data_IF_409920847308
#
_entry.id   IF_409920847308
#
_cell.length_a   1.000
_cell.length_b   1.000
_cell.length_c   1.000
_cell.angle_alpha   90.00
_cell.angle_beta   90.00
_cell.angle_gamma   90.00
#
_symmetry.space_group_name_H-M   'P 1'
#
loop_
_entity.id
_entity.type
_entity.pdbx_description
1 polymer ?
#
# COMPACT_ATOMS: atom_id res chain seq x y z
N UNK A 1 -28.48 52.04 38.41
CA UNK A 1 -28.17 50.55 38.93
C UNK A 1 -28.78 49.44 37.94
N UNK A 2 -29.80 49.33 38.32
CA UNK A 2 -30.62 48.35 37.89
C UNK A 2 -30.25 47.58 36.36
N UNK A 3 -30.41 48.69 35.42
CA UNK A 3 -30.21 48.43 33.78
C UNK A 3 -28.51 48.00 33.38
N UNK A 4 -27.80 49.15 34.78
CA UNK A 4 -26.38 48.41 34.27
C UNK A 4 -25.93 46.77 34.66
N UNK A 5 -26.29 46.69 35.91
CA UNK A 5 -26.39 45.33 36.28
C UNK A 5 -26.81 44.56 35.33
N UNK A 6 -27.71 44.69 34.79
CA UNK A 6 -28.30 43.88 33.62
C UNK A 6 -27.66 43.56 32.69
N UNK A 7 -27.36 44.80 31.84
CA UNK A 7 -26.18 44.77 30.68
C UNK A 7 -25.22 43.95 30.86
N UNK A 8 -24.54 44.16 32.41
CA UNK A 8 -22.96 43.49 32.50
C UNK A 8 -23.66 41.76 32.54
N UNK A 9 -24.79 41.42 33.32
CA UNK A 9 -25.04 39.82 32.69
C UNK A 9 -25.49 39.16 32.39
N UNK A 10 -25.95 40.15 30.67
CA UNK A 10 -25.68 39.79 29.24
C UNK A 10 -24.96 39.41 28.80
N UNK A 11 -23.42 40.13 28.92
CA UNK A 11 -22.18 40.44 28.97
C UNK A 11 -21.65 39.15 29.68
N UNK A 12 -21.86 38.99 30.30
CA UNK A 12 -20.95 37.93 30.67
C UNK A 12 -21.46 36.51 30.64
N UNK A 13 -22.97 36.23 29.82
CA UNK A 13 -23.29 35.11 29.44
C UNK A 13 -23.10 35.08 28.22
N UNK A 14 -22.89 36.33 27.06
CA UNK A 14 -22.01 36.07 25.96
C UNK A 14 -20.67 35.13 25.40
N UNK A 15 -20.24 35.87 26.77
CA UNK A 15 -18.64 35.06 26.82
C UNK A 15 -18.56 34.20 27.45
N UNK A 16 -19.84 33.40 28.36
CA UNK A 16 -19.35 32.19 28.59
C UNK A 16 -19.76 31.24 27.62
N UNK A 17 -20.62 32.05 26.37
CA UNK A 17 -21.29 30.83 25.38
C UNK A 17 -20.08 31.31 24.06
N UNK A 18 -19.09 31.78 24.20
CA UNK A 18 -17.95 32.27 23.38
C UNK A 18 -16.78 31.22 23.64
N UNK A 19 -17.03 30.65 24.93
CA UNK A 19 -15.65 30.45 25.25
C UNK A 19 -15.41 28.48 25.04
N UNK A 20 -16.16 28.01 24.22
CA UNK A 20 -16.42 26.74 24.23
C UNK A 20 -16.33 26.58 22.59
N UNK A 21 -14.97 26.71 22.30
CA UNK A 21 -14.62 26.37 20.77
C UNK A 21 -14.75 25.17 21.28
N UNK A 22 -15.89 24.24 20.08
CA UNK A 22 -15.53 22.49 20.01
C UNK A 22 -14.59 23.01 19.07
N UNK A 23 -13.37 22.42 19.57
CA UNK A 23 -12.31 22.16 18.97
C UNK A 23 -12.72 20.92 18.47
N UNK A 24 -12.85 21.17 16.65
CA UNK A 24 -13.59 19.93 15.98
C UNK A 24 -13.22 18.67 16.02
N UNK A 25 -13.37 17.42 16.50
CA UNK A 25 -12.76 16.41 17.01
C UNK A 25 -12.31 15.73 15.63
N UNK A 26 -11.15 15.70 15.65
CA UNK A 26 -10.40 15.34 14.17
C UNK A 26 -10.02 13.81 14.13
N UNK A 27 -10.08 12.96 13.47
CA UNK A 27 -9.79 11.91 12.94
C UNK A 27 -8.01 11.80 12.42
N UNK A 28 -7.08 12.37 13.67
CA UNK A 28 -5.84 12.28 12.73
C UNK A 28 -5.33 10.97 12.48
N UNK A 29 -4.92 11.09 11.35
CA UNK A 29 -4.61 9.74 10.61
C UNK A 29 -3.21 9.79 10.09
N UNK A 30 -1.69 9.03 10.59
CA UNK A 30 -0.53 9.20 9.62
C UNK A 30 -0.51 7.66 8.94
N UNK A 31 0.24 8.39 7.91
CA UNK A 31 -0.05 7.04 7.00
C UNK A 31 1.22 6.89 6.07
N UNK A 32 2.18 5.68 6.52
CA UNK A 32 3.74 5.04 5.64
C UNK A 32 3.61 5.35 4.28
N UNK A 33 4.45 5.99 3.80
CA UNK A 33 4.10 5.98 2.02
C UNK A 33 5.97 6.39 1.86
N UNK A 34 6.65 5.49 0.50
CA UNK A 34 7.64 5.85 -0.04
C UNK A 34 7.48 7.01 -0.66
N UNK A 35 7.74 8.49 -0.08
CA UNK A 35 7.69 9.73 -0.42
C UNK A 35 9.67 10.04 -1.47
N UNK A 36 10.20 9.38 -0.53
CA UNK A 36 12.13 9.46 -1.54
C UNK A 36 12.23 8.06 -1.99
N UNK A 37 12.65 8.15 -2.38
CA UNK A 37 13.80 7.03 -2.94
C UNK A 37 13.18 6.28 -4.44
N UNK A 38 13.59 4.96 -4.63
CA UNK A 38 13.14 4.71 -6.15
C UNK A 38 11.65 4.37 -6.23
N UNK A 39 10.93 4.50 -5.32
CA UNK A 39 9.43 4.18 -4.89
C UNK A 39 8.62 5.61 -5.19
N UNK A 40 9.40 6.95 -4.98
CA UNK A 40 8.80 8.20 -5.02
C UNK A 40 7.68 8.23 -5.19
N UNK A 41 7.63 8.09 -7.04
CA UNK A 41 6.39 8.68 -7.90
C UNK A 41 4.96 8.06 -7.65
N UNK A 42 5.33 6.48 -7.42
CA UNK A 42 3.99 5.86 -6.58
C UNK A 42 3.61 5.74 -5.29
N UNK A 43 4.29 6.75 -4.30
CA UNK A 43 3.86 7.29 -3.23
C UNK A 43 3.26 8.81 -3.04
N UNK A 44 4.03 9.51 -4.18
CA UNK A 44 2.97 10.84 -4.34
C UNK A 44 2.12 10.50 -5.37
N UNK A 45 1.43 9.36 -6.32
CA UNK A 45 0.47 9.47 -6.40
C UNK A 45 -0.56 8.42 -5.77
N UNK A 46 -0.04 8.04 -4.51
CA UNK A 46 -0.95 7.42 -3.45
C UNK A 46 -1.60 8.48 -2.11
N UNK A 47 -0.14 8.83 -2.16
CA UNK A 47 -0.78 10.36 -1.07
C UNK A 47 -1.70 11.31 -1.63
N UNK A 48 -1.72 11.67 -2.92
CA UNK A 48 -2.33 12.28 -3.61
C UNK A 48 -4.21 11.70 -3.86
N UNK A 49 -4.19 10.51 -4.26
CA UNK A 49 -5.32 9.62 -3.84
C UNK A 49 -6.09 9.57 -2.23
N UNK A 50 -4.90 9.38 -1.11
CA UNK A 50 -5.83 10.04 0.40
C UNK A 50 -6.04 11.28 0.29
N UNK A 51 -5.33 12.22 -0.10
CA UNK A 51 -5.67 13.81 -0.10
C UNK A 51 -6.74 13.83 -0.82
N UNK A 52 -7.60 13.52 -1.80
CA UNK A 52 -8.67 13.51 -2.56
C UNK A 52 -9.63 12.84 -1.44
N UNK A 53 -9.77 11.88 -1.49
CA UNK A 53 -10.67 10.71 -1.02
C UNK A 53 -10.73 11.38 0.48
N UNK A 54 -9.86 12.25 1.58
CA UNK A 54 -10.01 13.14 2.79
C UNK A 54 -10.93 13.99 2.57
N UNK A 55 -10.65 14.56 1.24
CA UNK A 55 -11.36 15.99 0.80
C UNK A 55 -12.57 15.79 0.72
N UNK A 56 -12.66 14.98 -0.27
CA UNK A 56 -14.53 14.04 -0.66
C UNK A 56 -15.29 13.85 0.96
N UNK A 57 -14.55 13.39 1.38
CA UNK A 57 -14.89 12.91 3.11
C UNK A 57 -15.28 13.55 3.66
N UNK A 58 -14.78 14.54 3.97
CA UNK A 58 -14.83 16.14 4.71
C UNK A 58 -15.89 16.89 4.46
N UNK A 59 -15.74 17.34 3.12
CA UNK A 59 -16.86 17.73 2.15
C UNK A 59 -18.42 17.11 2.66
N UNK A 60 -18.07 15.67 2.83
CA UNK A 60 -19.48 15.20 3.29
C UNK A 60 -19.70 15.19 4.28
N UNK A 61 -18.89 15.86 5.35
CA UNK A 61 -19.61 16.10 6.72
C UNK A 61 -18.72 15.01 7.92
N UNK A 62 -18.00 14.79 7.27
CA UNK A 62 -16.58 14.14 8.12
C UNK A 62 -17.15 12.89 8.39
N UNK A 63 -16.39 11.76 9.37
CA UNK A 63 -17.07 10.47 9.32
C UNK A 63 -16.81 10.74 10.88
N UNK A 64 -18.41 10.14 10.99
CA UNK A 64 -19.68 10.73 12.89
C UNK A 64 -19.25 12.14 12.87
N UNK A 65 -18.96 12.80 11.89
CA UNK A 65 -19.01 14.31 12.48
C UNK A 65 -17.74 14.69 12.41
N UNK A 66 -16.10 13.91 12.11
CA UNK A 66 -15.17 14.04 12.75
C UNK A 66 -14.59 14.64 11.09
N UNK A 67 -13.45 15.82 11.39
CA UNK A 67 -12.82 16.07 9.84
C UNK A 67 -11.75 15.25 10.00
N UNK A 68 -11.60 14.22 8.96
CA UNK A 68 -10.06 13.68 8.45
C UNK A 68 -8.90 14.39 8.08
N UNK A 69 -7.69 14.38 9.26
CA UNK A 69 -6.53 14.98 9.01
C UNK A 69 -5.68 13.98 8.60
N UNK A 70 -5.15 14.01 7.46
CA UNK A 70 -3.87 12.99 7.07
C UNK A 70 -2.26 13.32 7.21
N UNK A 71 -1.45 12.49 7.98
CA UNK A 71 -0.32 12.75 7.89
C UNK A 71 0.35 11.48 7.49
N UNK A 72 1.41 11.95 6.38
CA UNK A 72 3.10 10.69 5.80
C UNK A 72 3.95 11.04 6.52
N UNK A 73 4.11 9.58 6.88
CA UNK A 73 5.96 9.82 7.24
C UNK A 73 6.47 8.97 5.94
N UNK A 74 7.51 9.22 5.66
CA UNK A 74 8.26 8.85 4.54
C UNK A 74 9.28 7.55 4.68
N UNK A 75 8.46 6.29 4.20
CA UNK A 75 9.46 4.60 4.09
C UNK A 75 10.52 5.09 3.56
N UNK A 76 10.90 5.74 2.62
CA UNK A 76 11.70 5.64 1.73
C UNK A 76 12.12 4.39 0.31
N UNK A 77 10.51 3.36 0.71
CA UNK A 77 10.88 2.29 0.18
C UNK A 77 11.48 1.36 1.04
N UNK A 78 12.23 1.70 1.96
CA UNK A 78 12.61 0.78 2.54
C UNK A 78 11.94 -0.24 4.18
N UNK A 79 12.16 -1.41 4.38
CA UNK A 79 11.10 -2.32 5.39
C UNK A 79 11.64 -1.93 6.64
N UNK A 80 12.96 -1.60 7.11
CA UNK A 80 13.33 -1.43 8.54
C UNK A 80 12.78 0.08 8.99
N UNK A 81 13.01 1.09 7.62
CA UNK A 81 12.01 2.73 7.83
C UNK A 81 10.65 2.15 8.24
N UNK A 82 9.56 1.21 7.41
CA UNK A 82 8.33 1.27 7.25
C UNK A 82 8.22 0.71 8.95
N UNK A 83 9.08 -0.34 9.14
CA UNK A 83 9.11 -1.04 10.44
C UNK A 83 9.06 -0.41 11.75
N UNK A 84 9.81 0.56 11.67
CA UNK A 84 10.36 1.79 12.72
C UNK A 84 8.85 2.73 12.46
N UNK A 85 8.47 3.30 11.54
CA UNK A 85 7.35 4.43 11.38
C UNK A 85 5.94 3.66 11.57
N UNK A 86 5.90 1.87 11.71
CA UNK A 86 4.74 1.45 12.35
C UNK A 86 4.86 1.09 13.78
N UNK A 87 6.00 1.26 14.43
CA UNK A 87 6.31 0.91 15.56
C UNK A 87 5.46 2.49 16.08
N UNK A 88 6.31 3.33 15.88
CA UNK A 88 6.06 4.65 16.19
C UNK A 88 4.43 5.17 15.92
N UNK A 89 3.86 4.85 14.76
CA UNK A 89 2.35 5.06 14.56
C UNK A 89 1.45 4.46 16.10
N UNK A 90 1.80 3.13 16.23
CA UNK A 90 1.02 2.40 17.08
C UNK A 90 1.53 2.80 18.28
N UNK A 91 3.15 2.36 18.66
CA UNK A 91 3.27 2.71 20.49
C UNK A 91 3.46 4.21 20.72
N UNK A 92 3.53 5.04 20.00
CA UNK A 92 3.65 6.11 20.33
C UNK A 92 2.69 7.27 19.94
N UNK A 93 1.85 7.47 18.91
CA UNK A 93 0.88 7.92 17.99
C UNK A 93 -0.59 7.43 18.97
N UNK A 94 -0.60 6.14 18.98
CA UNK A 94 -2.02 5.44 20.01
C UNK A 94 -2.91 5.18 18.63
N UNK A 95 -2.40 5.08 17.50
CA UNK A 95 -3.36 5.33 15.86
C UNK A 95 -3.94 3.46 16.29
N UNK A 96 -5.50 3.93 16.36
CA UNK A 96 -5.84 2.02 16.30
C UNK A 96 -5.95 1.19 15.17
N UNK A 97 -5.29 2.26 13.88
CA UNK A 97 -4.89 1.05 12.98
C UNK A 97 -4.16 1.45 12.12
N UNK A 98 -3.01 0.61 11.01
CA UNK A 98 -2.40 1.29 10.02
C UNK A 98 -2.89 0.84 8.77
N UNK A 99 -2.70 1.93 7.76
CA UNK A 99 -3.08 1.53 6.06
C UNK A 99 -1.74 2.19 5.38
N UNK A 100 -1.81 1.76 4.29
CA UNK A 100 -0.62 2.25 3.49
C UNK A 100 0.64 1.59 2.92
N UNK A 101 1.53 2.87 3.08
CA UNK A 101 2.69 1.78 2.15
C UNK A 101 2.41 0.73 0.73
N UNK A 102 3.44 1.02 -0.40
CA UNK A 102 3.13 0.71 -1.59
C UNK A 102 4.29 -0.61 -1.65
N UNK A 103 5.06 -1.02 -1.55
CA UNK A 103 5.74 -2.34 -1.17
C UNK A 103 5.59 -3.10 -0.89
N UNK A 104 5.67 -4.80 -1.34
CA UNK A 104 5.33 -6.08 -0.75
C UNK A 104 6.46 -5.80 0.25
N UNK A 105 7.72 -5.49 0.72
CA UNK A 105 8.52 -6.19 1.69
C UNK A 105 8.25 -4.58 2.48
N UNK A 106 8.68 -3.76 2.16
CA UNK A 106 7.33 -3.03 3.25
C UNK A 106 6.05 -2.95 3.52
N UNK A 107 5.06 -3.29 3.25
CA UNK A 107 3.82 -3.91 3.92
C UNK A 107 4.02 -5.57 4.38
N UNK A 108 4.92 -5.93 4.23
CA UNK A 108 4.84 -7.02 5.00
C UNK A 108 5.94 -6.93 6.39
N UNK A 109 6.96 -5.84 6.39
CA UNK A 109 7.54 -5.56 7.89
C UNK A 109 6.34 -4.52 8.84
N UNK A 110 5.44 -3.95 8.29
CA UNK A 110 4.75 -2.94 9.26
C UNK A 110 3.39 -4.15 9.63
N UNK A 111 2.98 -5.50 8.56
CA UNK A 111 2.06 -6.22 8.82
C UNK A 111 2.80 -7.19 10.29
N UNK A 112 3.60 -7.45 10.35
CA UNK A 112 4.51 -8.22 11.52
C UNK A 112 4.25 -6.94 12.91
N UNK A 113 4.51 -6.22 12.80
CA UNK A 113 4.72 -5.06 13.92
C UNK A 113 2.98 -4.97 13.97
N UNK A 114 2.26 -5.14 13.08
CA UNK A 114 0.90 -4.68 13.78
C UNK A 114 0.33 -6.09 13.84
N UNK A 115 0.62 -7.49 13.73
CA UNK A 115 0.32 -8.65 14.42
C UNK A 115 0.69 -8.21 15.72
N UNK A 116 2.05 -8.28 16.19
CA UNK A 116 2.53 -8.41 17.33
C UNK A 116 1.89 -7.20 18.24
N UNK A 117 1.23 -6.14 18.07
CA UNK A 117 0.84 -5.11 18.99
C UNK A 117 -0.64 -5.18 18.67
N UNK A 118 -1.14 -6.52 18.25
CA UNK A 118 -2.67 -6.89 17.99
C UNK A 118 -3.53 -5.55 17.27
N UNK A 119 -3.21 -4.66 16.37
CA UNK A 119 -3.56 -3.35 15.66
C UNK A 119 -3.89 -4.11 14.21
N UNK A 120 -4.95 -3.98 13.76
CA UNK A 120 -5.22 -3.74 11.91
C UNK A 120 -4.35 -3.19 11.22
N UNK A 121 -3.60 -3.94 10.35
CA UNK A 121 -3.10 -3.66 9.39
C UNK A 121 -3.72 -3.63 8.24
N UNK A 122 -4.44 -2.54 7.10
CA UNK A 122 -4.78 -3.06 6.18
C UNK A 122 -3.87 -2.20 4.69
N UNK A 123 -3.43 -3.39 4.63
CA UNK A 123 -2.85 -3.97 2.84
C UNK A 123 -3.29 -2.85 1.48
N UNK A 124 -2.89 -2.08 1.09
CA UNK A 124 -3.79 -1.36 0.21
C UNK A 124 -3.12 -1.87 -1.11
N UNK A 125 -1.66 -2.03 -1.13
CA UNK A 125 -0.97 -2.09 -2.54
C UNK A 125 0.00 -2.91 -2.43
N UNK A 126 0.68 -3.25 -1.46
CA UNK A 126 1.61 -4.34 -1.19
C UNK A 126 0.98 -5.73 -1.79
N UNK A 127 1.55 -6.67 -3.11
CA UNK A 127 0.98 -7.36 -3.69
C UNK A 127 1.11 -8.80 -3.63
N UNK A 128 2.52 -9.14 -2.76
CA UNK A 128 3.12 -10.31 -2.32
C UNK A 128 1.95 -11.30 -1.71
N UNK A 129 1.39 -12.37 -1.94
CA UNK A 129 0.74 -13.37 -1.15
C UNK A 129 1.37 -13.47 0.56
N UNK A 130 2.42 -13.40 0.72
CA UNK A 130 3.06 -13.79 1.94
C UNK A 130 2.74 -12.67 2.94
N UNK A 131 2.07 -11.93 2.70
CA UNK A 131 2.04 -10.50 3.24
C UNK A 131 0.66 -11.06 4.39
N UNK A 132 -0.24 -11.55 4.07
CA UNK A 132 -1.67 -12.26 4.23
C UNK A 132 -1.22 -13.62 4.60
N UNK A 133 -0.65 -14.45 4.41
CA UNK A 133 -0.59 -15.83 4.84
C UNK A 133 0.67 -16.12 5.58
N UNK A 134 0.42 -15.52 6.59
CA UNK A 134 1.47 -15.96 8.14
C UNK A 134 0.47 -16.13 9.15
N UNK A 135 -1.08 -16.82 8.53
CA UNK A 135 -1.47 -16.81 9.95
C UNK A 135 -1.86 -15.49 11.22
N UNK A 136 -1.44 -14.84 10.23
CA UNK A 136 -1.72 -13.41 10.78
C UNK A 136 -3.46 -12.76 11.14
N UNK A 137 -4.03 -12.66 12.51
CA UNK A 137 -5.30 -12.18 12.67
C UNK A 137 -5.53 -10.70 12.52
N UNK A 138 -4.77 -9.99 12.30
CA UNK A 138 -4.44 -8.44 12.43
C UNK A 138 -4.06 -7.78 11.06
N UNK A 139 -4.00 -8.60 10.14
CA UNK A 139 -3.64 -8.29 8.91
C UNK A 139 -4.64 -9.10 7.59
N UNK A 140 -5.01 -7.53 7.13
CA UNK A 140 -6.13 -7.44 5.71
C UNK A 140 -5.90 -6.69 4.71
N UNK A 141 -6.32 -7.17 3.68
CA UNK A 141 -5.45 -6.20 2.35
C UNK A 141 -7.12 -6.29 1.32
N UNK A 142 -6.84 -5.20 0.74
CA UNK A 142 -8.04 -4.49 -0.17
C UNK A 142 -7.53 -4.92 -1.75
N UNK A 143 -6.32 -4.99 -1.81
CA UNK A 143 -5.74 -5.59 -3.13
C UNK A 143 -6.02 -7.03 -3.65
N UNK A 144 -5.78 -7.55 -4.87
CA UNK A 144 -5.44 -8.65 -5.24
C UNK A 144 -4.06 -9.35 -4.64
N UNK A 145 -4.35 -10.88 -4.19
CA UNK A 145 -2.34 -10.98 -4.08
C UNK A 145 -1.75 -11.08 -5.62
N UNK A 146 -0.85 -11.23 -5.74
CA UNK A 146 0.43 -11.33 -7.31
C UNK A 146 -0.03 -12.39 -7.62
N UNK A 147 -0.54 -13.42 -6.69
CA UNK A 147 -1.27 -14.82 -7.66
C UNK A 147 -2.30 -15.25 -8.06
N UNK A 148 -3.21 -14.01 -7.65
CA UNK A 148 -4.26 -13.86 -8.00
C UNK A 148 -4.47 -12.98 -9.95
N UNK A 149 -3.00 -12.09 -9.83
CA UNK A 149 -3.02 -11.52 -10.90
C UNK A 149 -2.70 -12.62 -12.37
N UNK A 150 -2.31 -13.96 -11.98
CA UNK A 150 -1.97 -14.60 -13.23
C UNK A 150 -3.11 -15.51 -13.29
N UNK A 151 -3.55 -15.41 -12.11
CA UNK A 151 -5.54 -16.27 -12.47
C UNK A 151 -6.08 -15.41 -13.47
N UNK A 152 -6.33 -14.47 -13.59
CA UNK A 152 -7.16 -13.30 -14.40
C UNK A 152 -6.76 -13.35 -15.66
N UNK A 153 -4.93 -13.67 -15.84
CA UNK A 153 -4.40 -13.96 -16.81
C UNK A 153 -4.30 -15.46 -17.83
N UNK A 154 -4.84 -16.33 -17.00
CA UNK A 154 -5.17 -17.52 -17.59
C UNK A 154 -5.88 -17.90 -18.58
N UNK A 155 -7.28 -17.68 -18.45
CA UNK A 155 -8.31 -17.26 -19.33
C UNK A 155 -8.18 -16.27 -20.85
N UNK A 156 -7.28 -15.66 -20.81
CA UNK A 156 -6.88 -14.80 -22.39
C UNK A 156 -5.68 -15.55 -22.58
N UNK A 157 -4.64 -16.48 -21.61
CA UNK A 157 -3.87 -17.10 -22.15
C UNK A 157 -4.14 -18.36 -22.63
N UNK A 158 -5.00 -19.27 -22.30
CA UNK A 158 -5.54 -20.53 -22.51
C UNK A 158 -6.70 -20.04 -24.13
N UNK A 159 -7.52 -19.27 -23.93
CA UNK A 159 -8.67 -19.00 -25.05
C UNK A 159 -8.00 -18.26 -26.13
N UNK A 160 -7.48 -17.57 -26.04
CA UNK A 160 -6.80 -15.97 -27.18
C UNK A 160 -5.68 -16.40 -27.18
N UNK A 161 -4.94 -16.17 -27.01
CA UNK A 161 -3.44 -16.38 -27.13
C UNK A 161 -2.89 -18.01 -27.42
N UNK A 162 -2.78 -18.96 -26.78
CA UNK A 162 -3.08 -20.33 -26.97
C UNK A 162 -1.26 -20.21 -26.80
N UNK A 163 -0.42 -19.32 -26.20
CA UNK A 163 0.67 -19.97 -26.55
C UNK A 163 1.23 -21.04 -25.88
N UNK A 164 2.61 -21.65 -26.68
CA UNK A 164 3.04 -22.58 -26.17
C UNK A 164 4.23 -22.76 -24.70
N UNK A 165 4.89 -21.69 -24.84
CA UNK A 165 6.29 -21.16 -24.30
C UNK A 165 5.83 -19.95 -23.28
N UNK A 166 6.56 -19.64 -22.62
CA UNK A 166 6.48 -18.69 -21.98
C UNK A 166 8.63 -18.13 -21.09
N UNK A 167 8.88 -16.82 -21.36
CA UNK A 167 9.90 -16.47 -20.39
C UNK A 167 9.34 -15.55 -19.24
N UNK A 168 9.76 -15.61 -18.00
CA UNK A 168 9.86 -14.97 -17.18
C UNK A 168 10.69 -14.35 -16.52
N UNK A 169 10.65 -12.79 -16.18
CA UNK A 169 11.86 -11.94 -15.53
C UNK A 169 11.08 -11.13 -14.82
N UNK A 170 11.84 -11.38 -13.93
CA UNK A 170 11.81 -10.32 -12.37
C UNK A 170 12.65 -9.82 -11.86
N UNK A 171 12.02 -8.90 -11.06
CA UNK A 171 13.30 -8.16 -9.80
C UNK A 171 13.59 -8.43 -8.63
N UNK A 172 15.09 -8.90 -8.40
CA UNK A 172 15.20 -9.56 -6.80
C UNK A 172 14.59 -9.27 -5.72
N UNK A 173 12.55 -8.73 -5.65
CA UNK A 173 11.95 -8.43 -4.96
C UNK A 173 11.24 -9.42 -4.00
N UNK A 174 10.26 -9.37 -3.50
CA UNK A 174 9.35 -10.24 -2.58
C UNK A 174 8.34 -10.21 -3.44
N UNK A 175 7.19 -9.00 -4.38
CA UNK A 175 6.94 -8.80 -5.40
C UNK A 175 7.24 -9.55 -6.67
N UNK A 176 7.99 -9.24 -7.22
CA UNK A 176 8.86 -9.92 -8.58
C UNK A 176 8.78 -11.47 -8.39
N UNK A 177 9.69 -12.09 -6.83
CA UNK A 177 9.71 -13.05 -6.85
C UNK A 177 8.53 -14.14 -6.70
N UNK A 178 7.94 -13.36 -5.83
CA UNK A 178 6.21 -14.24 -5.45
C UNK A 178 5.40 -14.72 -6.89
N UNK A 179 5.11 -13.11 -7.65
CA UNK A 179 4.69 -13.03 -9.17
C UNK A 179 5.49 -14.36 -9.85
N UNK A 180 6.84 -14.42 -9.79
CA UNK A 180 7.39 -15.17 -10.96
C UNK A 180 7.06 -16.90 -10.39
N UNK A 181 6.99 -17.18 -9.12
CA UNK A 181 6.44 -18.38 -8.86
C UNK A 181 4.90 -18.54 -9.26
N UNK A 182 4.17 -17.75 -9.21
CA UNK A 182 2.66 -17.50 -9.39
C UNK A 182 2.50 -17.98 -11.07
N UNK A 183 3.22 -17.66 -11.95
CA UNK A 183 2.96 -17.42 -13.17
C UNK A 183 4.01 -19.06 -13.64
N UNK A 184 4.92 -19.21 -12.95
CA UNK A 184 5.35 -20.91 -13.13
C UNK A 184 4.44 -21.81 -12.60
N UNK A 185 3.93 -21.42 -11.44
CA UNK A 185 2.29 -22.45 -11.48
C UNK A 185 1.42 -22.45 -12.48
N UNK A 186 1.15 -21.49 -13.25
CA UNK A 186 0.46 -21.05 -14.23
C UNK A 186 0.43 -21.88 -15.96
N UNK A 187 1.82 -21.78 -15.91
CA UNK A 187 2.42 -22.26 -17.17
C UNK A 187 1.71 -23.90 -16.76
N UNK A 188 2.82 -24.76 -15.76
CA UNK A 188 2.17 -26.11 -15.94
C UNK A 188 0.47 -25.94 -15.85
N UNK A 189 0.18 -25.38 -15.33
CA UNK A 189 -1.60 -25.58 -15.33
C UNK A 189 -2.19 -25.41 -16.89
N UNK A 190 -1.56 -24.42 -17.46
CA UNK A 190 -1.61 -24.48 -19.02
C UNK A 190 -1.58 -25.17 -20.21
N UNK A 191 -0.33 -26.62 -19.44
CA UNK A 191 0.64 -26.35 -20.36
C UNK A 191 1.68 -26.34 -21.36
N UNK A 192 1.99 -24.85 -20.20
CA UNK A 192 3.38 -24.12 -21.41
C UNK A 192 4.70 -24.51 -20.72
N UNK A 193 5.56 -24.35 -21.57
CA UNK A 193 6.98 -24.39 -20.78
C UNK A 193 7.42 -23.16 -20.79
N UNK A 194 8.07 -23.52 -19.39
CA UNK A 194 9.15 -22.44 -19.06
C UNK A 194 10.27 -22.25 -19.85
N UNK A 195 10.58 -21.65 -20.81
CA UNK A 195 11.89 -21.63 -21.60
C UNK A 195 12.83 -20.93 -20.77
N UNK A 196 12.37 -19.60 -20.10
CA UNK A 196 13.57 -19.39 -19.56
C UNK A 196 12.87 -18.62 -18.16
N UNK A 197 13.69 -18.34 -17.07
CA UNK A 197 13.16 -17.62 -15.58
C UNK A 197 14.57 -16.78 -14.98
N UNK A 198 14.40 -15.99 -15.29
CA UNK A 198 15.71 -14.97 -14.49
C UNK A 198 15.22 -13.99 -14.39
N UNK A 199 16.39 -13.52 -12.65
CA UNK A 199 16.11 -12.92 -12.03
C UNK A 199 16.94 -11.67 -12.30
N UNK A 200 16.60 -10.26 -12.10
CA UNK A 200 17.39 -9.08 -11.94
C UNK A 200 17.42 -8.51 -10.48
N UNK A 201 18.55 -7.73 -10.53
CA UNK A 201 18.48 -6.69 -9.76
C UNK A 201 18.07 -5.28 -9.45
N UNK A 202 16.83 -5.54 -8.07
CA UNK A 202 16.10 -4.52 -8.48
C UNK A 202 17.38 -2.97 -8.19
N UNK A 203 16.68 -1.85 -8.90
CA UNK A 203 17.64 -0.85 -9.73
C UNK A 203 18.73 -1.33 -10.48
N UNK A 204 19.07 -2.85 -11.19
CA UNK A 204 19.71 -2.42 -12.38
C UNK A 204 19.17 -1.91 -13.39
N UNK A 205 20.45 -1.45 -14.22
CA UNK A 205 20.59 0.18 -15.08
C UNK A 205 20.45 -0.89 -16.92
N UNK A 206 21.56 -2.09 -16.64
CA UNK A 206 21.82 -2.61 -18.04
C UNK A 206 20.92 -4.39 -18.17
N UNK A 207 20.13 -4.20 -18.93
CA UNK A 207 19.27 -5.66 -19.18
C UNK A 207 19.63 -6.05 -20.68
N UNK A 208 20.65 -5.58 -21.13
CA UNK A 208 21.41 -6.19 -22.87
C UNK A 208 21.44 -7.40 -22.04
N UNK A 209 22.44 -8.27 -21.33
CA UNK A 209 22.24 -9.46 -21.24
C UNK A 209 21.43 -10.61 -21.05
N UNK A 210 20.58 -9.81 -20.20
CA UNK A 210 19.17 -10.80 -19.72
C UNK A 210 18.08 -10.87 -21.47
N UNK A 211 18.17 -9.83 -21.78
CA UNK A 211 17.63 -9.48 -23.03
C UNK A 211 17.90 -10.05 -24.06
N UNK A 212 19.37 -10.77 -24.25
CA UNK A 212 20.31 -11.01 -25.28
C UNK A 212 19.65 -12.79 -24.99
N UNK A 213 19.65 -13.14 -24.11
CA UNK A 213 19.39 -14.37 -23.23
C UNK A 213 17.56 -14.94 -23.77
N UNK A 214 17.27 -13.98 -23.66
CA UNK A 214 15.85 -14.00 -23.76
C UNK A 214 15.29 -14.23 -25.25
N UNK A 215 16.07 -13.15 -26.22
CA UNK A 215 15.87 -12.98 -27.79
C UNK A 215 16.48 -14.52 -28.04
N UNK A 216 17.10 -15.30 -27.72
CA UNK A 216 17.78 -16.67 -27.98
C UNK A 216 16.48 -17.79 -27.77
N UNK A 217 15.49 -17.32 -26.58
CA UNK A 217 14.82 -18.36 -26.68
C UNK A 217 13.58 -18.60 -27.41
N UNK A 218 13.20 -17.53 -27.65
CA UNK A 218 11.95 -16.94 -28.54
C UNK A 218 10.91 -17.77 -27.97
N UNK A 219 10.45 -17.14 -27.11
CA UNK A 219 8.85 -17.54 -25.99
C UNK A 219 7.90 -16.64 -27.13
N UNK A 220 7.13 -17.31 -27.21
CA UNK A 220 5.29 -17.28 -27.53
C UNK A 220 5.14 -15.81 -26.55
N UNK A 221 5.68 -16.01 -25.01
CA UNK A 221 4.98 -14.59 -24.34
C UNK A 221 6.08 -14.42 -23.17
N UNK A 222 6.47 -13.19 -22.96
CA UNK A 222 6.99 -13.09 -22.06
C UNK A 222 6.34 -12.51 -21.10
N UNK A 223 6.81 -12.49 -19.51
CA UNK A 223 6.01 -12.04 -18.36
C UNK A 223 6.92 -11.91 -17.75
N UNK A 224 7.21 -10.58 -17.52
CA UNK A 224 7.59 -9.25 -16.47
C UNK A 224 7.00 -9.11 -14.82
N UNK A 225 7.47 -9.25 -14.20
CA UNK A 225 7.26 -8.51 -12.73
C UNK A 225 7.92 -7.75 -12.08
N UNK A 226 8.26 -6.51 -12.30
CA UNK A 226 8.69 -5.14 -12.14
C UNK A 226 8.36 -4.08 -11.04
N UNK A 227 8.86 -3.31 -10.74
CA UNK A 227 8.40 -2.17 -9.75
C UNK A 227 9.15 -1.55 -10.96
N UNK A 228 9.83 -1.38 -11.73
CA UNK A 228 10.31 -0.28 -12.96
C UNK A 228 9.21 -0.08 -13.86
#
# INVERSE_FOLDING_TARGET
MKRFLMVMAVSLIVLAFAGTGLAADVLDITIPLPLTGSKAKFGEIEKRSYEIAAEEINAAGGIKGKKVVLHFEDSQGKPEISRAIAEKIIDVKKQPFVMGEYSSSCSKAIAAVAEERKVPYLVVTGASDTITQQNYKYVFRMNPSVSYYTGGLRSFLKKVVKPRTVAILYESTDFGTKGAEGMVKDAKKLGMKVVMKEKYESGAVDFKPILSKLKSKRPDVIYMVSYV
#
